data_IF_886128791742
#
_entry.id   IF_886128791742
#
_cell.length_a   1.000
_cell.length_b   1.000
_cell.length_c   1.000
_cell.angle_alpha   90.00
_cell.angle_beta   90.00
_cell.angle_gamma   90.00
#
_symmetry.space_group_name_H-M   'P 1'
#
loop_
_entity.id
_entity.type
_entity.pdbx_description
1 polymer ?
#
# COMPACT_ATOMS: atom_id res chain seq x y z
N UNK A 1 4.75 11.85 3.16
CA UNK A 1 3.91 11.13 3.07
C UNK A 1 4.58 9.87 3.64
N UNK A 2 3.63 8.73 4.10
CA UNK A 2 4.48 6.94 5.18
C UNK A 2 4.17 6.47 3.71
N UNK A 3 4.48 5.26 3.87
CA UNK A 3 4.18 3.80 3.32
C UNK A 3 2.93 3.79 3.68
N UNK A 4 2.04 3.20 2.63
CA UNK A 4 0.67 3.26 2.91
C UNK A 4 0.43 1.26 2.55
N UNK A 5 -0.29 0.81 3.98
CA UNK A 5 -0.86 -0.36 3.72
C UNK A 5 -2.01 -0.62 3.59
N UNK A 6 -2.37 -1.72 2.33
CA UNK A 6 -3.89 -2.03 2.40
C UNK A 6 -3.88 -3.47 1.71
N UNK A 7 -5.17 -4.01 2.39
CA UNK A 7 -5.22 -5.21 2.28
C UNK A 7 -5.88 -5.76 0.84
N UNK A 8 -5.81 -6.65 0.41
CA UNK A 8 -6.62 -7.07 -1.10
C UNK A 8 -7.68 -8.56 -0.54
N UNK A 9 -8.67 -8.61 -1.50
CA UNK A 9 -9.56 -9.93 -1.40
C UNK A 9 -9.56 -10.26 -2.75
N UNK A 10 -9.37 -11.52 -2.64
CA UNK A 10 -9.59 -12.30 -4.04
C UNK A 10 -11.05 -12.27 -4.55
N UNK A 11 -11.57 -11.59 -5.49
CA UNK A 11 -12.85 -11.68 -5.74
C UNK A 11 -12.81 -12.05 -7.50
N UNK A 12 -13.71 -12.37 -7.90
CA UNK A 12 -14.30 -13.21 -9.01
C UNK A 12 -12.94 -13.18 -10.34
N UNK A 13 -11.87 -14.07 -9.70
CA UNK A 13 -10.67 -14.41 -10.06
C UNK A 13 -9.49 -13.39 -10.26
N UNK A 14 -9.52 -12.06 -9.65
CA UNK A 14 -9.00 -10.83 -9.23
C UNK A 14 -8.50 -10.22 -8.14
N UNK A 15 -7.84 -9.90 -7.64
CA UNK A 15 -7.20 -9.41 -6.09
C UNK A 15 -7.64 -8.12 -6.62
N UNK A 16 -8.56 -7.68 -5.33
CA UNK A 16 -9.54 -6.51 -5.19
C UNK A 16 -8.70 -5.76 -3.94
N UNK A 17 -8.10 -4.25 -4.18
CA UNK A 17 -7.90 -3.65 -3.21
C UNK A 17 -9.25 -3.10 -1.86
N UNK A 18 -8.96 -3.10 -0.66
CA UNK A 18 -9.59 -2.87 0.39
C UNK A 18 -8.89 -1.96 1.04
N UNK A 19 -9.10 -0.52 1.27
CA UNK A 19 -8.37 0.55 1.80
C UNK A 19 -9.49 1.19 2.63
N UNK A 20 -9.95 0.73 4.45
CA UNK A 20 -10.86 1.43 5.39
C UNK A 20 -10.03 2.98 5.62
N UNK A 21 -9.21 3.57 5.38
CA UNK A 21 -8.84 4.91 5.76
C UNK A 21 -9.09 5.60 4.73
N UNK A 22 -8.66 5.13 3.58
CA UNK A 22 -9.52 6.15 2.06
C UNK A 22 -8.79 7.55 2.28
N UNK A 23 -7.37 7.47 2.46
CA UNK A 23 -6.74 8.48 2.59
C UNK A 23 -5.51 8.36 1.50
N UNK A 24 -4.97 7.92 0.02
CA UNK A 24 -5.41 8.07 -1.10
C UNK A 24 -6.54 6.92 -1.74
N UNK A 25 -6.56 7.79 -3.34
CA UNK A 25 -7.22 7.06 -3.98
C UNK A 25 -6.10 6.00 -4.46
N UNK A 26 -7.47 4.94 -4.56
CA UNK A 26 -6.61 3.59 -5.01
C UNK A 26 -6.13 3.22 -6.17
N UNK A 27 -6.51 3.85 -7.07
CA UNK A 27 -5.91 4.09 -8.86
C UNK A 27 -4.78 4.70 -8.73
N UNK A 28 -4.35 5.47 -7.46
CA UNK A 28 -3.62 5.72 -7.65
C UNK A 28 -1.77 5.41 -6.78
N UNK A 29 -2.35 4.28 -6.05
CA UNK A 29 -1.54 3.39 -4.94
C UNK A 29 -0.48 2.50 -6.14
N UNK A 30 1.02 2.81 -5.59
CA UNK A 30 1.78 1.98 -6.42
C UNK A 30 2.13 0.65 -5.45
N UNK A 31 1.81 -0.24 -6.14
CA UNK A 31 2.38 -1.77 -5.12
C UNK A 31 3.96 -1.62 -5.09
N UNK A 32 4.50 -1.76 -3.66
CA UNK A 32 5.84 -2.15 -3.19
C UNK A 32 6.22 -3.72 -3.24
N UNK A 33 4.79 -4.50 -2.43
CA UNK A 33 5.05 -5.73 -2.47
C UNK A 33 3.77 -6.63 -1.80
N UNK A 34 3.40 -7.37 -1.58
CA UNK A 34 1.99 -8.07 -1.18
C UNK A 34 3.00 -9.51 -0.33
N UNK A 35 2.02 -9.71 0.83
CA UNK A 35 2.17 -10.85 1.57
C UNK A 35 1.22 -11.22 2.24
N UNK A 36 1.01 -12.28 3.17
CA UNK A 36 -0.04 -12.54 3.90
C UNK A 36 -0.11 -11.54 5.04
N UNK A 37 1.30 -11.30 5.44
CA UNK A 37 0.65 -9.81 6.65
C UNK A 37 1.75 -9.08 6.70
N UNK A 38 2.29 -8.10 7.32
CA UNK A 38 3.06 -6.84 8.01
C UNK A 38 4.71 -7.96 7.92
N UNK A 39 4.88 -9.47 8.24
CA UNK A 39 6.08 -9.84 8.40
C UNK A 39 6.38 -9.95 6.99
N UNK A 40 5.50 -10.82 5.87
CA UNK A 40 6.03 -10.65 4.83
C UNK A 40 5.98 -9.56 4.09
N UNK A 41 5.74 -8.62 4.25
CA UNK A 41 5.74 -6.68 3.32
C UNK A 41 6.72 -6.01 4.41
N UNK A 42 7.05 -6.44 5.49
CA UNK A 42 8.04 -5.11 6.44
C UNK A 42 8.95 -4.44 5.47
N UNK A 43 8.75 -2.91 5.16
CA UNK A 43 10.16 -2.16 4.35
C UNK A 43 11.54 -2.41 5.16
N UNK A 44 11.49 -2.95 6.80
CA UNK A 44 12.83 -3.04 6.93
C UNK A 44 12.62 -3.91 8.02
N UNK A 45 13.69 -4.78 8.31
CA UNK A 45 13.23 -5.97 9.28
C UNK A 45 15.17 -5.73 9.71
N UNK A 46 14.94 -6.04 11.32
CA UNK A 46 16.21 -6.21 11.67
C UNK A 46 16.37 -8.39 12.38
N UNK A 47 17.24 -8.57 11.67
CA UNK A 47 16.89 -10.53 12.09
C UNK A 47 17.93 -10.41 13.01
N UNK A 48 19.11 -9.95 13.27
CA UNK A 48 20.17 -9.76 14.42
C UNK A 48 20.53 -8.14 15.12
N UNK A 49 21.05 -8.06 16.15
CA UNK A 49 21.86 -7.10 16.54
C UNK A 49 20.40 -5.56 16.69
N UNK A 50 20.93 -4.73 16.87
CA UNK A 50 19.79 -3.06 17.06
C UNK A 50 20.34 -2.49 15.51
N UNK A 51 19.22 -2.37 15.05
CA UNK A 51 19.29 -0.85 13.89
C UNK A 51 18.06 0.34 14.53
N UNK A 52 18.91 1.76 14.14
CA UNK A 52 17.98 2.62 14.75
C UNK A 52 17.58 3.59 13.25
N UNK A 53 16.35 3.64 12.95
CA UNK A 53 15.93 4.27 12.01
C UNK A 53 15.93 5.85 12.34
N UNK A 54 17.07 6.21 11.76
CA UNK A 54 17.04 7.84 12.25
C UNK A 54 16.01 8.89 11.59
N UNK A 55 16.09 8.86 10.22
CA UNK A 55 15.10 9.94 9.22
C UNK A 55 14.10 8.80 8.10
N UNK A 56 13.30 8.86 8.10
CA UNK A 56 12.83 8.21 6.67
C UNK A 56 11.61 9.52 5.55
N UNK A 57 12.13 9.82 4.54
CA UNK A 57 11.05 10.58 3.60
C UNK A 57 11.09 9.59 2.38
N UNK A 58 9.37 9.58 2.29
CA UNK A 58 8.52 8.85 1.30
C UNK A 58 7.57 10.06 0.70
N UNK A 59 7.99 9.85 -0.56
CA UNK A 59 7.14 10.58 -1.98
C UNK A 59 6.67 10.13 -2.91
N UNK A 60 5.40 10.07 -3.01
CA UNK A 60 4.51 9.89 -4.87
C UNK A 60 3.97 10.93 -5.13
N UNK A 61 4.17 11.07 -6.67
CA UNK A 61 3.82 12.08 -7.29
C UNK A 61 2.74 12.10 -8.58
N UNK A 62 1.76 12.27 -8.68
CA UNK A 62 1.03 12.34 -9.87
C UNK A 62 0.55 13.79 -10.56
N UNK A 63 0.47 13.91 -12.25
CA UNK A 63 -0.01 15.35 -12.61
C UNK A 63 -1.32 15.95 -11.82
N UNK A 64 -1.92 15.01 -11.58
CA UNK A 64 -3.44 15.05 -11.49
C UNK A 64 -3.91 13.71 -10.73
N UNK A 65 -4.19 14.00 -9.35
CA UNK A 65 -5.08 12.86 -8.73
C UNK A 65 -6.28 12.87 -8.94
N UNK A 66 -6.25 11.05 -9.29
CA UNK A 66 -8.15 10.52 -9.60
C UNK A 66 -9.00 10.87 -8.40
N UNK A 67 -9.71 11.33 -8.89
CA UNK A 67 -11.43 10.88 -8.18
C UNK A 67 -11.25 9.09 -7.05
N UNK A 68 -10.93 8.82 -6.04
CA UNK A 68 -11.93 7.53 -5.43
C UNK A 68 -13.38 7.01 -5.27
N UNK A 69 -13.99 6.47 -6.31
CA UNK A 69 -15.63 5.92 -5.97
C UNK A 69 -15.32 4.55 -4.98
N UNK A 70 -15.32 4.52 -4.05
CA UNK A 70 -15.68 3.20 -2.91
C UNK A 70 -16.36 2.27 -3.24
N UNK A 71 -17.50 2.35 -3.85
CA UNK A 71 -18.43 1.42 -4.17
C UNK A 71 -17.70 0.63 -5.84
N UNK A 72 -16.95 1.03 -6.36
CA UNK A 72 -16.29 0.20 -7.47
C UNK A 72 -15.11 -0.63 -6.99
N UNK A 73 -14.88 -2.11 -7.48
CA UNK A 73 -13.66 -2.20 -6.92
C UNK A 73 -12.66 -2.31 -8.11
N UNK A 74 -11.19 -2.04 -6.84
CA UNK A 74 -9.93 -1.42 -8.07
C UNK A 74 -8.96 -2.88 -8.02
N UNK A 75 -8.35 -2.72 -8.58
CA UNK A 75 -7.47 -3.97 -8.65
C UNK A 75 -5.76 -3.02 -8.94
N UNK A 76 -4.82 -3.12 -7.92
CA UNK A 76 -3.68 -2.66 -8.98
C UNK A 76 -2.99 -3.50 -10.14
N UNK A 77 -2.19 -3.03 -10.54
CA UNK A 77 -1.06 -3.41 -11.53
C UNK A 77 -0.18 -4.31 -11.13
#
# INVERSE_FOLDING_TARGET
>A
MDFHAVCEAYVDGRWCVVDSTALAPRSSLVRIATGRDAADTAFLSTIYGWAELTDVEVTATVDTLPSDDLTHVVQLG
#
